data_IF_451376954996
#
_entry.id   IF_451376954996
#
_cell.length_a   1.000
_cell.length_b   1.000
_cell.length_c   1.000
_cell.angle_alpha   90.00
_cell.angle_beta   90.00
_cell.angle_gamma   90.00
#
_symmetry.space_group_name_H-M   'P 1'
#
loop_
_entity.id
_entity.type
_entity.pdbx_description
1 polymer ?
#
# COMPACT_ATOMS: atom_id res chain seq x y z
N UNK A 1 21.46 2.03 2.93
CA UNK A 1 20.09 2.05 1.89
C UNK A 1 18.88 1.81 2.83
N UNK A 2 18.61 3.24 2.46
CA UNK A 2 16.86 3.32 3.93
C UNK A 2 15.83 2.65 4.23
N UNK A 3 15.70 1.93 5.05
CA UNK A 3 14.07 1.29 5.01
C UNK A 3 13.43 1.20 4.40
N UNK A 4 12.67 2.79 4.39
CA UNK A 4 11.83 2.91 3.76
C UNK A 4 11.58 2.97 2.30
N UNK A 5 13.14 3.86 1.54
CA UNK A 5 12.93 3.32 0.25
C UNK A 5 12.97 1.82 -0.20
N UNK A 6 13.86 1.07 0.35
CA UNK A 6 13.78 -0.46 0.55
C UNK A 6 12.21 -0.92 0.46
N UNK A 7 11.19 -0.34 1.07
CA UNK A 7 10.04 -0.62 1.42
C UNK A 7 9.19 0.14 0.27
N UNK A 8 9.62 1.11 -0.46
CA UNK A 8 8.76 1.12 -1.26
C UNK A 8 8.98 0.79 -3.03
N UNK A 9 10.07 0.37 -2.89
CA UNK A 9 10.52 -0.27 -3.95
C UNK A 9 10.23 -1.78 -3.64
N UNK A 10 10.56 -2.72 -2.58
CA UNK A 10 9.45 -3.85 -3.03
C UNK A 10 8.23 -3.84 -2.91
N UNK A 11 7.18 -2.58 -2.15
CA UNK A 11 5.79 -2.33 -2.88
C UNK A 11 5.29 -2.29 -4.25
N UNK A 12 6.26 -1.23 -4.76
CA UNK A 12 6.38 -1.57 -6.32
C UNK A 12 6.18 -2.66 -7.11
N UNK A 13 7.29 -3.15 -6.95
CA UNK A 13 7.70 -4.57 -6.98
C UNK A 13 6.30 -5.39 -7.34
N UNK A 14 6.02 -5.59 -5.72
CA UNK A 14 4.74 -6.65 -5.62
C UNK A 14 3.36 -6.04 -6.52
N UNK A 15 3.67 -4.87 -6.66
CA UNK A 15 1.65 -4.08 -7.50
C UNK A 15 2.32 -4.44 -8.63
N UNK A 16 3.60 -4.56 -9.31
CA UNK A 16 3.45 -4.64 -10.74
C UNK A 16 3.12 -6.39 -11.12
N UNK A 17 3.94 -7.24 -10.35
CA UNK A 17 3.63 -8.56 -9.67
C UNK A 17 2.44 -9.24 -10.00
N UNK A 18 1.47 -8.81 -8.82
CA UNK A 18 0.39 -9.21 -8.20
C UNK A 18 -1.24 -8.30 -8.73
N UNK A 19 -0.97 -7.41 -9.41
CA UNK A 19 -1.63 -6.40 -9.79
C UNK A 19 -1.40 -5.99 -11.12
N UNK A 20 -0.36 -6.20 -11.52
CA UNK A 20 -0.18 -5.57 -13.28
C UNK A 20 0.41 -4.05 -13.14
N UNK A 21 -0.11 -3.20 -12.29
CA UNK A 21 0.18 -1.61 -11.60
C UNK A 21 1.58 -1.32 -11.36
N UNK A 22 2.00 -0.28 -12.48
CA UNK A 22 2.79 0.69 -11.99
C UNK A 22 2.90 1.38 -10.85
N UNK A 23 3.23 1.36 -9.84
CA UNK A 23 3.19 2.55 -8.64
C UNK A 23 4.31 3.78 -8.65
N UNK A 24 3.81 4.57 -9.24
CA UNK A 24 4.40 6.01 -9.25
C UNK A 24 4.92 6.29 -7.92
N UNK A 25 5.34 7.84 -8.04
CA UNK A 25 5.55 8.04 -6.83
C UNK A 25 4.35 8.95 -6.52
N UNK A 26 3.93 9.02 -7.05
CA UNK A 26 2.56 9.89 -7.27
C UNK A 26 1.14 9.04 -6.82
N UNK A 27 1.17 8.38 -7.16
CA UNK A 27 -0.10 6.83 -7.24
C UNK A 27 0.43 6.81 -5.61
N UNK A 28 1.95 6.34 -5.10
CA UNK A 28 2.06 5.82 -3.68
C UNK A 28 1.47 6.70 -2.66
N UNK A 29 1.67 7.93 -3.22
CA UNK A 29 1.24 9.23 -2.32
C UNK A 29 -0.11 9.70 -2.24
N UNK A 30 -1.00 9.06 -3.38
CA UNK A 30 -2.37 9.38 -3.32
C UNK A 30 -2.67 8.45 -2.72
N UNK A 31 -2.38 7.20 -2.65
CA UNK A 31 -2.92 5.79 -1.29
C UNK A 31 -2.72 6.02 -0.14
N UNK A 32 -1.72 6.77 0.18
CA UNK A 32 -1.32 7.30 1.46
C UNK A 32 -2.28 8.48 1.74
N UNK A 33 -2.52 9.10 1.19
CA UNK A 33 -3.54 10.37 1.50
C UNK A 33 -5.06 9.41 1.70
N UNK A 34 -5.20 8.60 0.35
CA UNK A 34 -6.91 7.42 1.20
C UNK A 34 -6.67 7.10 1.84
N UNK A 35 -5.67 6.81 2.71
CA UNK A 35 -5.49 6.18 3.90
C UNK A 35 -5.89 6.80 4.57
N UNK A 36 -5.12 7.93 5.12
CA UNK A 36 -4.95 8.98 6.24
C UNK A 36 -6.18 9.99 6.34
N UNK A 37 -6.92 10.14 5.05
CA UNK A 37 -8.63 11.07 5.34
C UNK A 37 -9.50 10.17 5.14
N UNK A 38 -9.25 8.70 5.62
CA UNK A 38 -10.80 7.85 5.83
C UNK A 38 -11.10 7.32 4.90
N UNK A 39 -10.71 7.53 3.10
CA UNK A 39 -11.10 7.31 2.26
C UNK A 39 -10.49 5.67 1.56
N UNK A 40 -10.39 4.97 2.08
CA UNK A 40 -9.98 3.80 2.38
C UNK A 40 -10.96 2.70 3.22
N UNK A 41 -10.75 1.76 2.59
CA UNK A 41 -11.70 0.09 3.62
C UNK A 41 -10.88 -0.31 4.73
N UNK A 42 -10.58 0.78 5.65
CA UNK A 42 -9.99 -0.70 6.41
C UNK A 42 -10.40 -2.68 6.62
N UNK A 43 -9.36 -3.41 6.94
CA UNK A 43 -9.70 -4.36 6.22
C UNK A 43 -9.25 -5.05 8.16
N UNK A 44 -7.60 -4.98 8.99
CA UNK A 44 -7.23 -5.42 9.65
C UNK A 44 -6.10 -4.91 10.15
N UNK A 45 -6.02 -4.42 11.35
CA UNK A 45 -4.18 -4.39 12.13
C UNK A 45 -3.31 -5.80 12.43
N UNK A 46 -2.39 -5.70 11.61
CA UNK A 46 -1.89 -6.93 11.64
C UNK A 46 -0.05 -6.58 12.68
N UNK A 47 -0.26 -5.23 13.18
CA UNK A 47 0.79 -4.84 14.13
C UNK A 47 0.17 -3.66 15.04
N UNK A 48 1.07 -3.25 16.27
CA UNK A 48 0.61 -2.20 16.68
C UNK A 48 1.24 -1.01 15.25
N UNK A 49 1.69 -0.73 14.52
CA UNK A 49 1.89 0.15 13.71
C UNK A 49 1.38 -0.17 11.85
N UNK A 50 1.27 -1.32 12.09
CA UNK A 50 0.64 -1.75 10.80
C UNK A 50 -1.00 -2.71 10.83
N UNK A 51 -1.54 -1.63 9.17
CA UNK A 51 -2.21 -1.96 9.16
C UNK A 51 -2.72 -2.37 7.75
N UNK A 52 -3.88 -3.25 7.42
CA UNK A 52 -4.19 -3.80 5.99
C UNK A 52 -5.42 -2.69 5.51
N UNK A 53 -5.79 -2.01 4.51
CA UNK A 53 -6.55 -1.39 3.64
C UNK A 53 -6.87 -1.89 2.42
N UNK A 54 -8.20 -1.93 1.40
CA UNK A 54 -8.47 -1.83 0.77
C UNK A 54 -8.31 -0.47 -0.21
N UNK A 55 -7.77 -0.10 -1.14
CA UNK A 55 -7.77 0.98 -1.63
C UNK A 55 -7.68 0.95 -3.19
N UNK A 56 -8.58 2.18 -3.72
CA UNK A 56 -8.61 1.76 -5.33
C UNK A 56 -7.48 3.06 -6.33
N UNK A 57 -6.79 2.01 -6.56
CA UNK A 57 -5.65 3.18 -7.63
C UNK A 57 -5.93 2.93 -9.35
N UNK A 58 -6.35 3.88 -9.40
CA UNK A 58 -7.18 3.88 -10.94
C UNK A 58 -8.59 2.77 -11.06
N UNK A 59 -8.64 1.86 -11.61
CA UNK A 59 -9.66 1.44 -12.04
C UNK A 59 -9.46 0.09 -11.21
N UNK A 60 -8.07 -0.18 -9.95
CA UNK A 60 -7.46 -1.30 -9.90
C UNK A 60 -7.82 -0.94 -8.12
N UNK A 61 -8.84 -2.26 -7.71
CA UNK A 61 -8.83 -2.18 -5.89
C UNK A 61 -7.50 -2.90 -6.07
N UNK A 62 -7.02 -2.85 -4.60
CA UNK A 62 -5.86 -3.39 -4.33
C UNK A 62 -5.91 -3.51 -2.74
N UNK A 63 -5.42 -4.63 -2.25
CA UNK A 63 -5.05 -4.48 -0.55
C UNK A 63 -3.50 -3.98 -0.46
N UNK A 64 -3.42 -3.04 0.94
CA UNK A 64 -2.12 -2.45 1.09
C UNK A 64 -2.05 -2.65 2.62
N UNK A 65 -0.80 -2.73 2.65
CA UNK A 65 0.10 -2.96 4.01
C UNK A 65 0.31 -2.07 4.42
N UNK A 66 -0.17 -0.33 5.23
CA UNK A 66 0.57 0.77 5.74
C UNK A 66 1.48 0.36 7.11
N UNK A 67 2.11 1.06 7.27
CA UNK A 67 2.85 1.28 8.58
C UNK A 67 2.35 2.87 8.66
N UNK A 68 2.32 2.77 9.88
CA UNK A 68 1.57 4.36 10.47
C UNK A 68 2.85 5.20 11.09
N UNK A 69 3.85 4.45 11.79
CA UNK A 69 5.22 5.28 11.98
C UNK A 69 5.51 5.67 10.67
N UNK A 70 6.22 4.89 10.05
CA UNK A 70 6.71 5.15 8.56
C UNK A 70 6.47 6.01 7.67
N UNK A 71 4.68 6.14 7.62
CA UNK A 71 3.88 6.73 6.80
C UNK A 71 4.17 6.41 5.69
N UNK A 72 3.89 4.95 5.42
CA UNK A 72 4.33 3.97 4.35
C UNK A 72 3.51 3.11 3.59
N UNK A 73 3.61 2.56 2.85
CA UNK A 73 3.53 1.58 2.32
C UNK A 73 4.30 0.40 2.03
N UNK A 74 4.05 -0.70 3.25
CA UNK A 74 5.30 -1.57 3.10
C UNK A 74 5.21 -2.76 1.83
N UNK A 75 4.45 -3.34 1.57
CA UNK A 75 3.81 -4.21 0.66
C UNK A 75 2.61 -3.99 -0.14
N UNK A 76 1.97 -4.88 -1.41
CA UNK A 76 0.45 -4.73 -1.41
C UNK A 76 0.35 -6.20 -1.44
N UNK A 77 -1.19 -6.64 -0.93
CA UNK A 77 -0.87 -8.62 -0.56
C UNK A 77 -1.94 -8.61 -1.96
N UNK A 78 -2.13 -10.08 -2.19
CA UNK A 78 -3.30 -10.63 -3.67
C UNK A 78 -4.70 -10.43 -3.10
N UNK A 79 -5.98 -10.18 -3.88
CA UNK A 79 -7.06 -10.06 -3.20
C UNK A 79 -7.23 -11.63 -3.23
N UNK A 80 -6.95 -12.68 -3.63
CA UNK A 80 -7.68 -13.93 -3.58
C UNK A 80 -6.28 -14.79 -3.75
N UNK A 81 -6.40 -15.68 -2.77
CA UNK A 81 -5.66 -16.57 -2.94
C UNK A 81 -5.36 -17.75 -4.08
#
# INVERSE_FOLDING_TARGET
MNKKNSQRVHARRRAKLRYGIKLSRQRVQEIIKKIQRGRSKFVKRTSNTKSVFYVTCGDVKMKVVYDSKRKSIVTVLPLKY
#
